data_IF_116394401152
#
_entry.id   IF_116394401152
#
_cell.length_a   1.000
_cell.length_b   1.000
_cell.length_c   1.000
_cell.angle_alpha   90.00
_cell.angle_beta   90.00
_cell.angle_gamma   90.00
#
_symmetry.space_group_name_H-M   'P 1'
#
loop_
_entity.id
_entity.type
_entity.pdbx_description
1 polymer ?
#
# COMPACT_ATOMS: atom_id res chain seq x y z
N UNK A 1 -0.24 -0.65 24.05
CA UNK A 1 -0.59 -1.14 23.22
C UNK A 1 0.09 -1.00 22.00
N UNK A 2 -0.19 -2.58 21.51
CA UNK A 2 0.76 -2.86 20.21
C UNK A 2 -0.12 -2.38 18.77
N UNK A 3 0.78 -1.91 18.09
CA UNK A 3 -0.01 -1.28 17.18
C UNK A 3 -0.30 -2.07 16.05
N UNK A 4 -1.62 -1.88 15.55
CA UNK A 4 -1.69 -2.66 13.96
C UNK A 4 -1.99 -2.07 13.06
N UNK A 5 -1.38 -2.72 11.90
CA UNK A 5 -1.53 -1.68 10.52
C UNK A 5 -3.06 -1.49 9.70
N UNK A 6 -4.02 -2.20 10.85
CA UNK A 6 -5.86 -1.53 10.35
C UNK A 6 -5.79 -0.25 11.21
N UNK A 7 -4.78 0.42 11.95
CA UNK A 7 -5.17 1.43 12.35
C UNK A 7 -5.19 2.81 11.88
N UNK A 8 -4.21 2.45 10.50
CA UNK A 8 -3.31 3.69 9.83
C UNK A 8 -4.65 4.34 9.40
N UNK A 9 -4.88 5.94 9.17
CA UNK A 9 -5.89 6.34 8.24
C UNK A 9 -5.51 6.04 6.65
N UNK A 10 -6.82 5.78 6.42
CA UNK A 10 -6.53 5.11 4.90
C UNK A 10 -7.31 6.47 4.04
N UNK A 11 -6.14 7.24 2.65
CA UNK A 11 -6.84 7.67 2.01
C UNK A 11 -7.51 7.02 1.19
N UNK A 12 -7.33 6.07 0.02
CA UNK A 12 -7.78 5.17 -0.76
C UNK A 12 -7.76 3.76 -0.37
N UNK A 13 -8.53 3.08 -0.90
CA UNK A 13 -8.30 1.57 -0.59
C UNK A 13 -8.79 1.20 -2.14
N UNK A 14 -7.89 0.38 -2.84
CA UNK A 14 -7.73 -0.74 -4.26
C UNK A 14 -8.15 -2.00 -3.88
N UNK A 15 -8.89 -2.37 -4.70
CA UNK A 15 -9.37 -4.33 -4.54
C UNK A 15 -8.80 -4.51 -5.94
N UNK A 16 -7.98 -5.11 -5.39
CA UNK A 16 -6.92 -5.32 -7.28
C UNK A 16 -7.02 -7.18 -6.87
N UNK A 17 -7.62 -6.97 -8.39
CA UNK A 17 -7.88 -9.07 -8.60
C UNK A 17 -7.27 -9.56 -9.02
N UNK A 18 -6.13 -9.06 -9.94
CA UNK A 18 -4.91 -9.47 -11.01
C UNK A 18 -3.39 -8.81 -10.73
N UNK A 19 -2.58 -8.66 -11.73
CA UNK A 19 -1.50 -8.35 -11.58
C UNK A 19 -1.59 -7.22 -12.52
N UNK A 20 -2.53 -7.01 -13.27
CA UNK A 20 -2.64 -5.80 -14.25
C UNK A 20 -3.61 -4.86 -13.45
N UNK A 21 -4.56 -5.19 -12.40
CA UNK A 21 -4.79 -4.35 -11.70
C UNK A 21 -4.33 -3.51 -10.48
N UNK A 22 -2.90 -4.70 -10.12
CA UNK A 22 -1.82 -4.43 -9.01
C UNK A 22 -1.24 -2.88 -10.07
N UNK A 23 -0.56 -3.04 -11.27
CA UNK A 23 -0.03 -2.05 -11.71
C UNK A 23 -0.68 -0.73 -11.97
N UNK A 24 -1.69 -0.55 -11.96
CA UNK A 24 -3.01 0.94 -12.11
C UNK A 24 -3.09 1.21 -10.51
N UNK A 25 -3.40 0.16 -9.57
CA UNK A 25 -3.54 0.98 -8.39
C UNK A 25 -1.79 1.45 -7.98
N UNK A 26 -1.09 0.58 -8.59
CA UNK A 26 0.22 1.57 -7.90
C UNK A 26 0.69 2.77 -8.69
N UNK A 27 0.32 3.27 -9.81
CA UNK A 27 0.41 4.27 -10.40
C UNK A 27 -0.79 5.53 -10.05
N UNK A 28 -1.95 4.57 -9.52
CA UNK A 28 -2.44 6.01 -9.17
C UNK A 28 -1.94 6.51 -7.51
N UNK A 29 -1.75 5.02 -6.97
CA UNK A 29 -0.73 5.99 -5.63
C UNK A 29 0.39 6.49 -5.86
N UNK A 30 1.17 6.51 -6.96
CA UNK A 30 2.21 7.53 -7.51
C UNK A 30 2.14 9.13 -7.39
N UNK A 31 0.60 9.16 -8.37
CA UNK A 31 0.28 10.11 -9.29
C UNK A 31 -0.65 10.80 -7.71
N UNK A 32 -1.13 10.03 -6.62
CA UNK A 32 -1.42 10.55 -5.84
C UNK A 32 -0.85 11.41 -4.63
N UNK A 33 0.35 10.35 -4.18
CA UNK A 33 1.57 10.74 -3.43
C UNK A 33 1.50 10.49 -2.02
N UNK A 34 2.51 10.22 -1.16
CA UNK A 34 2.56 9.17 -0.15
C UNK A 34 3.13 10.38 0.96
N UNK A 35 3.11 11.96 0.38
CA UNK A 35 3.97 12.63 1.60
C UNK A 35 2.94 13.73 1.99
N UNK A 36 2.32 14.08 1.15
CA UNK A 36 1.31 14.99 1.38
C UNK A 36 -0.34 14.76 2.06
N UNK A 37 -0.42 13.42 2.46
CA UNK A 37 -1.76 13.75 2.99
C UNK A 37 -1.04 12.64 4.38
N UNK A 38 -1.70 13.15 5.51
CA UNK A 38 -1.76 12.27 6.75
C UNK A 38 -2.32 11.02 6.48
N UNK A 39 -2.23 10.18 5.63
CA UNK A 39 -3.45 9.07 5.17
C UNK A 39 -2.56 7.94 4.83
N UNK A 40 -2.61 6.56 4.87
CA UNK A 40 -1.53 5.78 3.88
C UNK A 40 -2.84 5.24 3.23
N UNK A 41 -2.13 4.44 1.96
CA UNK A 41 -3.11 3.39 0.85
C UNK A 41 -3.35 2.04 1.30
N UNK A 42 -4.46 1.57 1.07
CA UNK A 42 -4.61 -0.21 1.54
C UNK A 42 -4.91 -0.55 0.07
N UNK A 43 -4.46 -2.14 -0.37
CA UNK A 43 -5.41 -2.99 -1.12
C UNK A 43 -5.23 -3.78 -0.87
N UNK A 44 -6.41 -4.31 -1.14
CA UNK A 44 -6.59 -5.83 -1.24
C UNK A 44 -6.77 -6.78 -1.78
N UNK A 45 -5.94 -7.65 -1.98
CA UNK A 45 -5.89 -8.71 -2.45
C UNK A 45 -6.59 -10.21 -2.00
N UNK A 46 -7.08 -10.81 -3.21
CA UNK A 46 -7.79 -12.34 -2.84
C UNK A 46 -7.06 -12.97 -1.80
N UNK A 47 -7.32 -13.69 -1.18
CA UNK A 47 -7.08 -15.10 -0.46
C UNK A 47 -6.01 -16.51 -1.54
N UNK A 48 -5.90 -15.88 -2.88
CA UNK A 48 -4.92 -17.14 -3.10
C UNK A 48 -3.42 -16.31 -3.08
N UNK A 49 -2.84 -17.24 -2.33
CA UNK A 49 -1.37 -17.10 -1.51
C UNK A 49 -0.62 -16.93 -3.21
N UNK A 50 -0.83 -17.36 -4.61
CA UNK A 50 0.03 -17.26 -5.57
C UNK A 50 -0.67 -15.52 -6.38
N UNK A 51 -1.66 -15.47 -6.27
CA UNK A 51 -1.82 -13.85 -6.70
C UNK A 51 -1.60 -12.98 -5.75
N UNK A 52 -1.64 -13.05 -4.50
CA UNK A 52 -1.61 -12.17 -3.65
C UNK A 52 -0.37 -11.59 -3.01
N UNK A 53 1.02 -13.11 -3.63
CA UNK A 53 2.66 -12.71 -3.47
C UNK A 53 2.85 -12.22 -4.69
N UNK A 54 2.12 -12.30 -5.84
CA UNK A 54 2.52 -11.78 -6.88
C UNK A 54 2.17 -10.12 -7.26
N UNK A 55 0.84 -9.83 -6.40
CA UNK A 55 0.27 -8.60 -6.69
C UNK A 55 0.95 -7.52 -5.42
N UNK A 56 1.17 -8.36 -4.19
CA UNK A 56 2.25 -7.63 -3.07
C UNK A 56 3.53 -7.17 -3.81
N UNK A 57 4.13 -8.32 -4.82
CA UNK A 57 5.78 -8.01 -5.60
C UNK A 57 5.37 -6.62 -6.19
N UNK A 58 4.34 -6.75 -7.16
CA UNK A 58 4.12 -5.78 -7.96
C UNK A 58 3.65 -4.29 -7.35
N UNK A 59 3.17 -4.07 -6.60
CA UNK A 59 2.76 -3.03 -5.89
C UNK A 59 3.92 -2.40 -5.05
N UNK A 60 4.89 -2.93 -4.24
CA UNK A 60 6.16 -2.29 -3.62
C UNK A 60 6.92 -1.92 -4.79
N UNK A 61 6.79 -3.11 -6.00
CA UNK A 61 8.73 -2.77 -6.77
C UNK A 61 8.00 -1.88 -7.59
N UNK A 62 6.41 -1.83 -8.37
CA UNK A 62 6.14 -0.45 -9.24
C UNK A 62 6.02 1.20 -8.37
N UNK A 63 5.27 1.06 -7.00
CA UNK A 63 5.13 2.42 -6.28
C UNK A 63 6.82 2.80 -6.04
N UNK A 64 7.66 1.79 -5.94
CA UNK A 64 9.03 2.47 -5.58
C UNK A 64 9.96 2.98 -6.72
N UNK A 65 9.82 2.41 -8.07
CA UNK A 65 10.18 2.84 -9.38
C UNK A 65 9.36 4.13 -9.83
N UNK A 66 8.10 4.03 -9.47
CA UNK A 66 7.29 5.46 -10.08
C UNK A 66 7.84 6.45 -9.06
N UNK A 67 7.53 6.56 -8.11
CA UNK A 67 8.21 7.06 -6.98
C UNK A 67 9.94 7.84 -7.07
N UNK A 68 10.54 6.71 -7.71
CA UNK A 68 11.94 7.32 -8.23
C UNK A 68 11.54 7.90 -9.33
N UNK A 69 11.17 7.90 -10.11
CA UNK A 69 10.64 8.78 -11.27
C UNK A 69 10.06 9.79 -11.30
N UNK A 70 9.16 10.39 -10.02
CA UNK A 70 8.82 11.21 -10.52
C UNK A 70 9.50 12.40 -8.78
N UNK A 71 10.26 11.94 -8.46
CA UNK A 71 11.54 12.52 -7.81
C UNK A 71 10.28 12.58 -6.62
N UNK A 72 9.77 11.90 -6.12
CA UNK A 72 9.09 11.79 -4.46
C UNK A 72 9.61 11.15 -3.81
N UNK A 73 9.49 11.38 -2.37
CA UNK A 73 10.22 10.28 -0.88
C UNK A 73 9.48 8.99 -1.45
N UNK A 74 10.39 8.05 -1.21
CA UNK A 74 10.57 6.78 -0.79
C UNK A 74 10.70 5.85 -0.15
N UNK A 75 10.69 6.83 1.29
CA UNK A 75 10.99 6.12 2.31
C UNK A 75 9.15 5.57 2.68
N UNK A 76 9.29 4.10 2.27
CA UNK A 76 7.54 3.66 2.76
C UNK A 76 8.01 2.63 3.43
N UNK A 77 6.73 2.68 4.80
CA UNK A 77 6.52 1.34 5.50
C UNK A 77 5.56 0.76 4.91
N UNK A 78 5.54 -0.50 4.94
CA UNK A 78 4.53 -1.45 4.89
C UNK A 78 4.53 -2.56 5.47
N UNK A 79 2.65 -2.97 5.57
CA UNK A 79 2.57 -3.77 6.49
C UNK A 79 1.67 -5.15 5.12
N UNK A 80 1.66 -6.80 5.80
CA UNK A 80 0.47 -7.24 5.21
C UNK A 80 -0.15 -7.85 5.85
N UNK A 81 -1.65 -8.07 6.37
CA UNK A 81 -2.39 -8.71 7.44
C UNK A 81 -3.44 -9.61 6.48
N UNK A 82 -3.85 -10.51 7.11
CA UNK A 82 -5.31 -10.86 7.12
C UNK A 82 -6.68 -9.91 7.28
N UNK A 83 -7.41 -9.59 6.26
CA UNK A 83 -8.16 -8.60 6.36
C UNK A 83 -9.23 -9.12 6.57
N UNK A 84 -10.20 -10.00 5.99
CA UNK A 84 -11.56 -10.76 6.01
C UNK A 84 -11.08 -11.87 5.87
N UNK A 85 -11.99 -12.38 5.52
CA UNK A 85 -12.34 -14.19 4.64
C UNK A 85 -11.52 -13.94 3.35
N UNK A 86 -11.71 -13.34 2.95
CA UNK A 86 -11.70 -13.47 1.23
C UNK A 86 -10.62 -12.93 0.81
N UNK A 87 -10.10 -12.01 1.54
CA UNK A 87 -8.99 -10.89 1.28
C UNK A 87 -7.55 -10.72 1.63
N UNK A 88 -6.27 -10.79 1.47
CA UNK A 88 -5.48 -9.82 2.45
C UNK A 88 -5.46 -8.57 2.36
N UNK A 89 -4.73 -7.83 3.05
CA UNK A 89 -4.65 -6.98 2.78
C UNK A 89 -2.90 -6.25 2.84
N UNK A 90 -2.50 -5.20 2.07
CA UNK A 90 -1.38 -4.37 2.17
C UNK A 90 -1.63 -3.14 2.44
N UNK A 91 -0.76 -2.44 3.43
CA UNK A 91 -0.81 -1.33 3.71
C UNK A 91 -0.01 -0.49 3.67
N UNK A 92 0.33 0.54 3.45
CA UNK A 92 1.23 1.07 1.95
C UNK A 92 1.64 2.76 2.82
N UNK A 93 2.27 3.71 3.52
CA UNK A 93 2.24 4.81 4.21
C UNK A 93 4.06 5.34 4.16
N UNK A 94 4.10 6.49 4.41
CA UNK A 94 5.21 7.13 3.94
C UNK A 94 6.26 6.99 5.76
N UNK A 95 7.51 6.52 5.68
CA UNK A 95 7.71 6.31 6.96
C UNK A 95 7.61 7.77 8.11
N UNK A 96 7.79 9.25 7.29
CA UNK A 96 7.49 10.45 7.70
C UNK A 96 6.29 10.52 8.40
N UNK A 97 4.79 10.13 7.36
CA UNK A 97 3.78 10.01 7.82
C UNK A 97 3.07 9.47 8.57
N UNK A 98 4.02 8.64 8.99
CA UNK A 98 4.12 7.52 9.91
C UNK A 98 3.92 7.89 11.39
N UNK A 99 5.55 8.56 11.22
CA UNK A 99 6.25 9.22 12.38
C UNK A 99 5.32 10.38 13.15
N UNK A 100 4.78 11.18 12.08
CA UNK A 100 4.01 12.37 12.35
C UNK A 100 2.23 11.78 13.44
N UNK A 101 2.03 10.32 13.22
CA UNK A 101 0.33 9.77 13.19
C UNK A 101 0.55 9.66 14.92
N UNK A 102 2.38 9.43 15.46
CA UNK A 102 2.15 8.89 16.59
C UNK A 102 1.87 7.45 17.50
N UNK A 103 1.89 6.57 15.74
CA UNK A 103 1.70 5.25 16.63
C UNK A 103 2.58 4.08 17.26
#
# INVERSE_FOLDING_TARGET
>A
MEFHPSQIPIANTFDVKDEKDAEEAAEEMVKIGFANKKTGFKVLMPKDSKIAKRVGQIITTSVNYGLRKTKQERDLRYWTYHNDKDHFAIVLISSKVFDELDF
#
